data_IF_309401916112
#
_entry.id   IF_309401916112
#
_cell.length_a   1.000
_cell.length_b   1.000
_cell.length_c   1.000
_cell.angle_alpha   90.00
_cell.angle_beta   90.00
_cell.angle_gamma   90.00
#
_symmetry.space_group_name_H-M   'P 1'
#
loop_
_entity.id
_entity.type
_entity.pdbx_description
1 polymer ?
#
# COMPACT_ATOMS: atom_id res chain seq x y z
N UNK A 1 -46.56 35.57 -13.30
CA UNK A 1 -47.00 34.15 -12.36
C UNK A 1 -45.98 33.15 -13.56
N UNK A 2 -46.42 33.52 -14.75
CA UNK A 2 -45.76 32.40 -15.99
C UNK A 2 -44.37 33.07 -15.69
N UNK A 3 -43.52 33.75 -16.14
CA UNK A 3 -42.12 33.97 -16.11
C UNK A 3 -41.43 33.35 -15.08
N UNK A 4 -41.87 32.54 -13.63
CA UNK A 4 -41.44 31.73 -12.76
C UNK A 4 -41.29 30.80 -13.26
N UNK A 5 -42.52 30.12 -13.34
CA UNK A 5 -42.71 29.09 -13.42
C UNK A 5 -41.86 28.21 -14.87
N UNK A 6 -41.73 29.12 -15.55
CA UNK A 6 -40.72 28.67 -16.75
C UNK A 6 -39.43 28.92 -16.88
N UNK A 7 -38.93 29.74 -15.55
CA UNK A 7 -37.55 29.26 -15.08
C UNK A 7 -37.29 28.23 -14.69
N UNK A 8 -38.13 27.68 -13.26
CA UNK A 8 -38.27 26.26 -12.70
C UNK A 8 -37.73 25.52 -13.52
N UNK A 9 -39.08 25.43 -14.71
CA UNK A 9 -39.48 24.40 -15.56
C UNK A 9 -37.36 24.00 -16.58
N UNK A 10 -36.51 25.48 -16.93
CA UNK A 10 -35.36 25.08 -17.64
C UNK A 10 -34.66 24.50 -16.71
N UNK A 11 -34.68 25.12 -15.41
CA UNK A 11 -33.53 24.68 -14.48
C UNK A 11 -34.32 22.71 -14.22
N UNK A 12 -35.19 22.30 -13.98
CA UNK A 12 -35.54 21.24 -13.91
C UNK A 12 -34.77 20.48 -14.88
N UNK A 13 -35.20 20.95 -15.86
CA UNK A 13 -34.85 20.22 -17.61
C UNK A 13 -33.49 20.18 -17.77
N UNK A 14 -32.58 21.20 -17.43
CA UNK A 14 -31.38 21.41 -16.96
C UNK A 14 -30.25 20.41 -16.43
N UNK A 15 -30.94 20.17 -14.97
CA UNK A 15 -30.37 19.41 -14.37
C UNK A 15 -30.67 17.60 -14.70
N UNK A 16 -31.92 17.26 -15.48
CA UNK A 16 -31.89 16.39 -15.56
C UNK A 16 -31.40 15.94 -16.68
N UNK A 17 -30.63 16.90 -17.73
CA UNK A 17 -29.86 16.07 -18.97
C UNK A 17 -28.74 16.31 -18.67
N UNK A 18 -28.18 17.40 -17.77
CA UNK A 18 -26.91 17.02 -17.14
C UNK A 18 -26.88 15.80 -15.95
N UNK A 19 -27.28 15.01 -15.47
CA UNK A 19 -27.35 13.63 -15.03
C UNK A 19 -27.83 12.67 -16.04
N UNK A 20 -28.81 12.96 -17.10
CA UNK A 20 -28.29 12.12 -18.14
C UNK A 20 -27.22 11.90 -18.85
N UNK A 21 -26.63 12.99 -19.16
CA UNK A 21 -25.29 13.02 -19.60
C UNK A 21 -24.15 12.64 -18.74
N UNK A 22 -24.16 12.57 -17.76
CA UNK A 22 -23.25 12.08 -16.27
C UNK A 22 -23.28 10.96 -16.50
N UNK A 23 -25.08 10.27 -16.34
CA UNK A 23 -25.11 9.25 -16.42
C UNK A 23 -24.59 7.91 -17.21
N UNK A 24 -24.55 8.83 -19.09
CA UNK A 24 -23.97 8.14 -19.92
C UNK A 24 -22.70 7.86 -20.32
N UNK A 25 -21.94 8.62 -19.83
CA UNK A 25 -20.91 8.87 -19.65
C UNK A 25 -19.93 8.08 -18.73
N UNK A 26 -20.63 7.58 -17.53
CA UNK A 26 -20.32 6.70 -16.40
C UNK A 26 -20.49 5.43 -16.86
N UNK A 27 -21.66 4.96 -17.67
CA UNK A 27 -21.81 4.34 -18.15
C UNK A 27 -21.04 3.54 -19.24
N UNK A 28 -20.60 4.57 -20.01
CA UNK A 28 -19.64 4.27 -21.07
C UNK A 28 -17.91 3.90 -20.32
N UNK A 29 -17.50 4.81 -19.76
CA UNK A 29 -16.41 4.76 -18.69
C UNK A 29 -15.97 3.21 -18.00
N UNK A 30 -17.47 2.73 -17.29
CA UNK A 30 -17.73 1.57 -16.79
C UNK A 30 -17.69 0.09 -17.94
N UNK A 31 -18.58 0.36 -19.42
CA UNK A 31 -18.65 -0.47 -20.17
C UNK A 31 -17.21 -0.30 -20.85
N UNK A 32 -16.58 0.47 -21.34
CA UNK A 32 -15.16 0.53 -21.50
C UNK A 32 -13.75 -0.19 -20.51
N UNK A 33 -14.04 -0.01 -19.32
CA UNK A 33 -13.31 -0.50 -18.71
C UNK A 33 -13.46 -2.42 -18.17
N UNK A 34 -14.87 -2.64 -18.26
CA UNK A 34 -15.43 -4.07 -18.23
C UNK A 34 -14.60 -4.52 -19.34
N UNK A 35 -14.52 -4.01 -20.87
CA UNK A 35 -13.87 -4.89 -21.53
C UNK A 35 -12.75 -4.99 -21.96
N UNK A 36 -11.65 -3.79 -21.84
CA UNK A 36 -10.56 -3.57 -21.52
C UNK A 36 -9.40 -3.29 -20.88
N UNK A 37 -9.79 -3.96 -19.28
CA UNK A 37 -9.33 -4.64 -18.82
C UNK A 37 -9.15 -5.76 -18.30
N UNK A 38 -8.43 -6.67 -18.50
CA UNK A 38 -7.99 -7.87 -18.41
C UNK A 38 -8.50 -8.33 -16.96
N UNK A 39 -9.61 -9.61 -16.78
CA UNK A 39 -9.67 -9.88 -15.52
C UNK A 39 -9.64 -11.37 -15.59
N UNK A 40 -9.00 -11.88 -14.60
CA UNK A 40 -8.71 -13.07 -14.59
C UNK A 40 -7.69 -13.05 -13.25
N UNK A 41 -7.21 -14.25 -13.06
CA UNK A 41 -6.04 -14.73 -12.20
C UNK A 41 -4.82 -14.91 -13.00
N UNK A 42 -3.90 -14.57 -12.69
CA UNK A 42 -2.50 -14.95 -13.68
C UNK A 42 -1.40 -15.28 -12.55
N UNK A 43 -0.49 -16.41 -13.04
CA UNK A 43 0.41 -16.97 -12.38
C UNK A 43 2.07 -16.23 -11.98
N UNK A 44 2.50 -16.57 -10.91
CA UNK A 44 4.02 -15.07 -10.77
C UNK A 44 4.76 -16.13 -10.29
N UNK A 45 5.61 -16.61 -10.91
CA UNK A 45 6.63 -17.62 -10.54
C UNK A 45 7.56 -16.37 -10.14
N UNK A 46 8.16 -17.37 -8.70
CA UNK A 46 9.08 -16.13 -8.14
C UNK A 46 10.50 -16.95 -8.06
N UNK A 47 11.93 -16.47 -8.45
CA UNK A 47 12.93 -17.77 -8.50
C UNK A 47 12.70 -18.74 -8.87
N UNK A 48 11.53 -19.22 -9.70
CA UNK A 48 11.68 -20.06 -10.38
C UNK A 48 10.85 -21.27 -9.50
N UNK A 49 10.41 -21.46 -8.31
CA UNK A 49 10.35 -22.44 -7.05
C UNK A 49 9.01 -21.73 -6.84
N UNK A 50 8.58 -20.63 -6.19
CA UNK A 50 7.30 -20.32 -5.91
C UNK A 50 6.89 -19.50 -6.86
N UNK A 51 5.16 -20.01 -6.87
CA UNK A 51 4.19 -19.90 -7.55
C UNK A 51 3.05 -19.26 -6.98
N UNK A 52 2.50 -18.52 -7.27
CA UNK A 52 1.54 -17.52 -6.57
C UNK A 52 0.38 -17.41 -7.63
N UNK A 53 -0.60 -17.40 -7.47
CA UNK A 53 -1.89 -17.10 -7.90
C UNK A 53 -2.55 -15.59 -7.45
N UNK A 54 -2.71 -14.84 -8.59
CA UNK A 54 -3.08 -13.30 -7.59
C UNK A 54 -3.88 -12.80 -9.65
N UNK A 55 -4.97 -12.23 -8.90
CA UNK A 55 -6.26 -10.99 -9.60
C UNK A 55 -4.91 -9.93 -10.70
N UNK A 56 -5.44 -10.19 -12.26
CA UNK A 56 -4.89 -8.98 -12.58
C UNK A 56 -5.48 -7.46 -12.28
N UNK A 57 -4.13 -6.51 -13.28
CA UNK A 57 -4.70 -5.08 -12.56
C UNK A 57 -4.07 -4.73 -11.27
N UNK A 58 -3.85 -5.68 -10.59
CA UNK A 58 -3.13 -5.08 -9.45
C UNK A 58 -1.65 -4.88 -9.63
N UNK A 59 -0.89 -4.38 -8.76
CA UNK A 59 0.54 -4.18 -8.40
C UNK A 59 1.88 -5.33 -8.16
N UNK A 60 2.67 -5.39 -8.48
CA UNK A 60 3.76 -6.85 -8.46
C UNK A 60 4.00 -6.51 -7.00
N UNK A 61 3.82 -5.89 -6.72
CA UNK A 61 4.41 -5.64 -5.17
C UNK A 61 3.70 -6.34 -4.11
N UNK A 62 2.00 -5.33 -4.58
CA UNK A 62 0.84 -6.27 -3.59
C UNK A 62 0.61 -7.86 -4.01
N UNK A 63 0.67 -8.03 -5.17
CA UNK A 63 0.94 -9.51 -5.72
C UNK A 63 2.01 -10.31 -4.94
N UNK A 64 3.06 -10.16 -4.79
CA UNK A 64 4.13 -10.95 -3.84
C UNK A 64 3.87 -10.64 -2.63
N UNK A 65 3.52 -9.72 -2.19
CA UNK A 65 2.99 -9.52 0.01
C UNK A 65 1.65 -10.62 -0.46
N UNK A 66 0.96 -10.70 -1.18
CA UNK A 66 -0.16 -11.75 -0.50
C UNK A 66 -0.01 -13.19 -1.10
N UNK A 67 1.68 -13.49 -1.99
CA UNK A 67 2.06 -14.54 -1.85
C UNK A 67 3.34 -14.79 -0.66
N UNK A 68 3.21 -14.06 0.34
CA UNK A 68 4.20 -13.99 1.22
C UNK A 68 5.61 -13.62 1.51
N UNK A 69 5.64 -13.11 -0.08
CA UNK A 69 6.91 -12.21 -0.48
C UNK A 69 6.92 -10.93 0.10
N UNK A 70 8.11 -10.11 0.86
CA UNK A 70 7.70 -9.18 1.51
C UNK A 70 8.80 -8.57 1.11
N UNK A 71 8.86 -7.11 0.07
CA UNK A 71 9.52 -6.95 -0.43
C UNK A 71 9.76 -5.26 0.18
N UNK A 72 10.98 -4.71 0.22
CA UNK A 72 11.07 -3.76 1.32
C UNK A 72 10.31 -2.46 0.20
N UNK A 73 9.74 -1.49 0.82
CA UNK A 73 9.07 -0.72 0.24
C UNK A 73 8.80 0.72 1.62
N UNK A 74 9.87 1.36 1.75
CA UNK A 74 9.61 2.92 2.91
C UNK A 74 8.60 4.05 2.44
N UNK A 75 8.01 3.79 1.05
CA UNK A 75 7.12 4.66 1.10
C UNK A 75 5.77 4.13 0.78
N UNK A 76 5.39 2.74 0.98
CA UNK A 76 3.97 2.41 1.19
C UNK A 76 3.84 1.84 -0.24
N UNK A 77 4.73 1.55 -1.08
CA UNK A 77 4.33 1.40 -2.54
C UNK A 77 4.22 2.62 -3.32
N UNK A 78 4.61 4.04 -3.02
CA UNK A 78 4.36 5.74 -3.37
C UNK A 78 5.27 5.68 -4.94
N UNK A 79 6.50 4.62 -4.73
CA UNK A 79 7.09 4.93 -6.43
C UNK A 79 8.35 5.99 -6.08
N UNK A 80 8.64 6.10 -4.71
CA UNK A 80 9.24 7.22 -4.58
C UNK A 80 10.75 6.80 -3.42
N UNK A 81 11.07 5.92 -2.52
CA UNK A 81 11.86 5.37 -2.12
C UNK A 81 13.00 4.58 -3.19
N UNK A 82 12.70 3.95 -4.21
CA UNK A 82 13.37 2.87 -5.18
C UNK A 82 13.99 1.68 -4.36
N UNK A 83 13.22 1.54 -3.20
CA UNK A 83 13.35 -0.05 -2.10
C UNK A 83 13.25 -1.43 -3.04
N UNK A 84 11.73 -1.73 -3.19
CA UNK A 84 10.96 -2.31 -3.81
C UNK A 84 11.70 -2.95 -5.40
N UNK A 85 12.70 -3.15 -5.51
CA UNK A 85 13.45 -3.70 -6.95
C UNK A 85 13.33 -5.29 -6.61
N UNK A 86 13.10 -5.47 -7.70
CA UNK A 86 12.68 -6.74 -8.42
C UNK A 86 13.09 -7.25 -9.93
N UNK A 87 13.50 -8.28 -10.06
CA UNK A 87 14.00 -8.23 -11.63
C UNK A 87 13.18 -9.15 -11.93
N UNK A 88 12.11 -8.49 -13.24
CA UNK A 88 10.97 -8.65 -14.12
C UNK A 88 11.49 -9.46 -15.67
N UNK A 89 11.72 -10.87 -15.18
CA UNK A 89 12.06 -11.33 -16.30
C UNK A 89 11.25 -11.95 -17.80
N UNK A 90 10.11 -11.85 -17.47
CA UNK A 90 9.08 -11.88 -18.49
C UNK A 90 7.45 -11.27 -17.50
N UNK A 91 6.91 -10.59 -19.07
CA UNK A 91 5.27 -10.38 -18.32
C UNK A 91 5.19 -8.45 -17.74
N UNK A 92 6.80 -7.86 -17.94
CA UNK A 92 6.83 -6.95 -16.77
C UNK A 92 6.71 -5.46 -17.71
N UNK A 93 6.70 -6.08 -19.03
CA UNK A 93 6.32 -4.88 -19.94
C UNK A 93 7.64 -3.94 -20.08
N UNK A 94 7.68 -2.85 -20.65
CA UNK A 94 8.69 -1.80 -21.02
C UNK A 94 8.77 -0.74 -19.09
N UNK A 95 10.05 0.06 -18.96
CA UNK A 95 10.29 0.19 -18.18
C UNK A 95 9.46 1.60 -17.72
N UNK A 96 9.10 2.06 -16.93
CA UNK A 96 8.23 3.47 -17.04
C UNK A 96 9.67 4.52 -16.82
N UNK A 97 9.09 5.71 -17.40
CA UNK A 97 9.81 6.92 -17.30
C UNK A 97 9.91 6.96 -15.84
N UNK A 98 9.26 7.14 -14.72
CA UNK A 98 9.09 6.84 -13.61
C UNK A 98 9.94 6.42 -12.86
N UNK A 99 10.18 4.89 -13.38
CA UNK A 99 11.14 4.27 -13.05
C UNK A 99 12.59 4.08 -13.43
N UNK A 100 13.17 4.46 -13.84
CA UNK A 100 14.67 5.03 -14.80
C UNK A 100 15.52 5.82 -13.99
N UNK A 101 15.08 6.72 -12.92
CA UNK A 101 15.89 7.27 -12.08
C UNK A 101 16.61 6.92 -11.43
N UNK A 102 15.67 5.60 -10.90
CA UNK A 102 16.11 4.23 -9.92
C UNK A 102 17.42 3.35 -10.38
N UNK A 103 17.17 2.67 -11.48
CA UNK A 103 18.05 2.21 -12.56
C UNK A 103 19.27 2.61 -13.15
N UNK A 104 20.54 1.78 -12.94
CA UNK A 104 21.98 2.28 -14.15
C UNK A 104 21.21 1.71 -15.57
N UNK A 105 21.97 2.25 -16.61
CA UNK A 105 21.43 1.50 -18.00
C UNK A 105 21.86 0.41 -17.94
N UNK A 106 22.79 -0.49 -17.16
CA UNK A 106 22.90 -2.12 -16.85
C UNK A 106 21.64 -2.55 -16.40
N UNK A 107 21.42 -2.19 -15.41
CA UNK A 107 19.63 -2.95 -14.64
C UNK A 107 18.55 -3.09 -15.12
N UNK A 108 18.73 -1.08 -16.72
CA UNK A 108 17.58 -1.51 -17.06
C UNK A 108 17.51 -2.56 -18.42
N UNK A 109 18.30 -3.01 -18.66
CA UNK A 109 18.67 -3.87 -19.42
C UNK A 109 19.07 -5.01 -19.00
N UNK A 110 19.05 -5.69 -17.76
CA UNK A 110 18.88 -6.66 -16.67
C UNK A 110 17.10 -7.09 -16.40
N UNK A 111 16.56 -6.16 -16.77
CA UNK A 111 14.97 -6.14 -16.67
C UNK A 111 14.66 -5.88 -15.03
N UNK A 112 15.59 -5.12 -14.62
CA UNK A 112 15.41 -4.16 -12.99
C UNK A 112 14.01 -3.81 -13.14
N UNK A 113 13.23 -3.17 -12.02
CA UNK A 113 12.06 -3.00 -12.06
C UNK A 113 11.81 -2.82 -10.58
N UNK A 114 10.54 -1.34 -10.79
CA UNK A 114 10.16 -1.22 -9.17
C UNK A 114 8.77 -2.09 -9.13
N UNK A 115 8.21 -3.34 -7.94
CA UNK A 115 7.65 -3.61 -8.30
C UNK A 115 5.96 -3.01 -7.86
N UNK A 116 6.59 -2.00 -6.87
CA UNK A 116 5.25 -0.56 -7.14
C UNK A 116 4.55 -0.45 -8.27
N UNK A 117 5.40 -0.02 -9.05
CA UNK A 117 4.96 0.71 -10.11
C UNK A 117 4.86 -0.43 -11.55
N UNK A 118 4.91 -1.74 -11.23
CA UNK A 118 4.65 -2.38 -12.16
C UNK A 118 3.31 -3.62 -12.33
N UNK A 119 2.59 -3.35 -13.27
CA UNK A 119 1.08 -3.89 -13.22
C UNK A 119 1.33 -5.25 -13.59
N UNK A 120 0.69 -6.28 -12.86
CA UNK A 120 0.25 -7.56 -12.87
C UNK A 120 -0.69 -7.48 -13.92
N UNK A 121 -0.21 -7.80 -15.42
CA UNK A 121 -1.60 -8.08 -16.68
C UNK A 121 -1.49 -9.67 -17.23
N UNK A 122 -0.11 -10.12 -16.99
CA UNK A 122 -0.21 -11.67 -17.62
C UNK A 122 0.76 -12.49 -16.39
N UNK A 123 0.58 -13.31 -17.05
CA UNK A 123 2.10 -14.25 -16.22
C UNK A 123 2.77 -14.04 -15.85
N UNK A 124 3.54 -14.30 -15.07
CA UNK A 124 5.09 -13.03 -14.79
C UNK A 124 6.21 -14.39 -14.28
N UNK A 125 7.15 -14.20 -14.64
CA UNK A 125 8.82 -14.51 -13.92
C UNK A 125 9.21 -13.29 -13.31
N UNK A 126 9.65 -13.61 -11.97
CA UNK A 126 10.54 -12.51 -11.09
C UNK A 126 11.45 -13.19 -10.41
N UNK A 127 12.57 -12.68 -10.11
CA UNK A 127 13.34 -12.16 -9.43
C UNK A 127 13.95 -11.44 -8.52
N UNK A 128 13.59 -12.18 -7.21
CA UNK A 128 13.89 -11.03 -6.18
C UNK A 128 15.13 -11.90 -5.49
N UNK A 129 15.91 -11.23 -4.43
CA UNK A 129 16.83 -11.78 -3.53
C UNK A 129 16.62 -12.48 -2.52
N UNK A 130 17.25 -13.55 -2.40
CA UNK A 130 17.31 -14.97 -1.57
C UNK A 130 16.60 -14.50 -0.18
N UNK A 131 17.21 -13.50 0.67
CA UNK A 131 17.05 -12.97 1.92
C UNK A 131 15.59 -12.66 1.62
N UNK A 132 14.79 -12.63 0.55
CA UNK A 132 13.43 -12.25 0.94
C UNK A 132 12.47 -13.15 1.02
N UNK A 133 12.70 -14.08 0.61
CA UNK A 133 11.90 -15.30 0.37
C UNK A 133 12.22 -16.07 2.36
N UNK A 134 12.97 -16.25 2.61
CA UNK A 134 12.90 -15.84 3.91
C UNK A 134 12.74 -15.54 5.23
N UNK A 135 11.75 -14.53 5.11
CA UNK A 135 10.79 -13.63 5.89
C UNK A 135 10.06 -14.54 6.51
N UNK A 136 10.28 -14.74 7.97
CA UNK A 136 9.80 -14.69 9.16
C UNK A 136 8.80 -13.83 9.69
N UNK A 137 7.65 -14.44 10.10
CA UNK A 137 6.79 -13.71 10.65
C UNK A 137 6.52 -14.14 12.41
N UNK A 138 6.51 -13.84 13.02
CA UNK A 138 6.50 -14.10 14.66
C UNK A 138 5.07 -13.01 15.47
N UNK A 139 4.83 -13.88 16.30
CA UNK A 139 3.56 -13.15 16.56
C UNK A 139 4.00 -12.55 17.99
N UNK A 140 4.16 -11.65 18.24
CA UNK A 140 5.17 -11.14 19.56
C UNK A 140 4.56 -10.34 20.37
N UNK A 141 5.00 -10.52 21.76
CA UNK A 141 3.85 -9.56 23.12
C UNK A 141 4.66 -8.57 22.80
N UNK A 142 4.05 -7.73 22.83
CA UNK A 142 4.06 -5.70 23.38
C UNK A 142 4.73 -6.02 24.94
N UNK A 143 5.89 -5.45 25.15
CA UNK A 143 6.74 -5.41 26.27
C UNK A 143 6.26 -4.00 26.67
N UNK A 144 6.51 -3.10 25.81
CA UNK A 144 6.35 -1.72 26.27
C UNK A 144 6.07 -0.90 25.19
N UNK A 145 5.18 0.29 24.68
CA UNK A 145 4.84 1.14 23.88
C UNK A 145 4.78 2.32 24.96
N UNK A 146 5.89 2.67 25.84
CA UNK A 146 6.03 4.48 25.98
C UNK A 146 6.29 5.76 25.53
N UNK A 147 5.92 6.58 26.13
CA UNK A 147 6.34 8.15 25.19
C UNK A 147 8.26 7.85 25.93
N UNK A 148 9.10 8.08 25.14
CA UNK A 148 10.14 8.57 25.70
C UNK A 148 10.50 10.39 25.04
N UNK A 149 9.98 10.82 24.01
CA UNK A 149 9.47 11.72 23.69
C UNK A 149 8.14 11.96 23.42
N UNK A 150 7.79 13.50 23.35
CA UNK A 150 6.49 13.90 22.98
C UNK A 150 5.79 12.94 22.01
N UNK A 151 6.41 12.70 20.57
CA UNK A 151 5.84 11.85 19.64
C UNK A 151 6.44 10.83 19.65
N UNK A 152 7.61 10.27 20.44
CA UNK A 152 8.46 8.97 19.84
C UNK A 152 8.00 8.08 21.33
N UNK A 153 7.94 6.91 20.63
CA UNK A 153 7.61 5.72 21.69
C UNK A 153 8.40 4.83 21.57
N UNK A 154 8.77 4.60 22.81
CA UNK A 154 9.86 3.62 22.95
C UNK A 154 8.80 1.79 22.66
N UNK A 155 9.44 1.52 21.73
CA UNK A 155 8.13 -0.36 21.23
C UNK A 155 9.18 -1.32 21.53
N UNK A 156 8.50 -2.07 22.64
CA UNK A 156 9.84 -3.01 22.75
C UNK A 156 8.77 -4.49 22.78
N UNK A 157 9.03 -5.25 21.91
CA UNK A 157 8.26 -6.35 21.45
C UNK A 157 9.74 -7.90 22.10
N UNK A 158 8.35 -8.87 22.54
CA UNK A 158 9.43 -9.89 23.11
C UNK A 158 8.66 -10.78 21.86
N UNK A 159 9.90 -11.64 21.33
CA UNK A 159 9.96 -13.00 20.67
C UNK A 159 9.07 -14.15 20.73
N UNK A 160 8.72 -14.86 20.44
CA UNK A 160 7.93 -16.22 21.23
C UNK A 160 9.44 -17.14 21.68
N UNK A 161 9.55 -17.59 22.51
CA UNK A 161 10.42 -18.72 23.32
C UNK A 161 11.17 -19.14 22.49
N UNK A 162 12.47 -19.22 22.38
CA UNK A 162 13.03 -20.20 21.53
C UNK A 162 13.62 -19.32 20.34
N UNK A 163 12.85 -18.46 19.99
CA UNK A 163 13.11 -17.84 18.36
C UNK A 163 14.03 -16.40 18.61
N UNK A 164 15.07 -16.38 17.69
CA UNK A 164 15.98 -15.59 18.00
C UNK A 164 16.27 -15.12 16.17
N UNK A 165 16.07 -13.42 15.90
CA UNK A 165 16.09 -12.65 15.06
C UNK A 165 17.47 -12.43 14.77
N UNK A 166 18.38 -12.59 14.13
CA UNK A 166 19.26 -12.53 13.13
C UNK A 166 19.48 -11.32 12.34
N UNK A 167 19.69 -10.07 12.88
CA UNK A 167 19.69 -8.62 12.02
C UNK A 167 21.04 -8.05 11.66
N UNK A 168 20.98 -7.77 10.56
CA UNK A 168 22.66 -7.07 9.97
C UNK A 168 21.87 -5.17 10.28
N UNK A 169 22.57 -4.42 10.99
CA UNK A 169 23.13 -2.86 11.25
C UNK A 169 22.33 -2.36 9.72
N UNK A 170 21.02 -1.77 9.83
CA UNK A 170 20.69 -1.37 8.55
C UNK A 170 19.23 -1.77 7.79
N UNK A 171 19.30 -3.00 8.45
CA UNK A 171 17.66 -3.92 8.22
C UNK A 171 16.74 -3.25 8.81
N UNK A 172 15.61 -3.65 7.96
CA UNK A 172 14.22 -3.29 8.38
C UNK A 172 12.98 -4.46 8.88
N UNK A 173 12.40 -4.14 10.25
CA UNK A 173 11.96 -4.51 10.75
C UNK A 173 10.02 -3.73 10.32
N UNK A 174 9.48 -5.03 9.79
CA UNK A 174 8.31 -4.92 8.96
C UNK A 174 6.96 -5.19 10.16
N UNK A 175 6.17 -4.04 10.30
CA UNK A 175 5.03 -4.40 11.86
C UNK A 175 3.67 -4.67 10.96
N UNK A 176 2.96 -5.80 11.11
CA UNK A 176 1.58 -6.35 10.60
C UNK A 176 0.68 -6.11 11.98
N UNK A 177 -0.17 -4.60 11.48
CA UNK A 177 -0.96 -3.90 12.51
C UNK A 177 -2.19 -4.86 11.78
N UNK A 178 -3.06 -5.49 12.60
CA UNK A 178 -4.29 -5.82 12.23
C UNK A 178 -5.49 -4.67 12.05
N UNK A 179 -6.00 -5.15 11.22
CA UNK A 179 -7.24 -4.17 10.86
C UNK A 179 -8.18 -3.78 11.80
N UNK A 180 -8.28 -2.44 11.82
CA UNK A 180 -9.15 -1.79 12.77
C UNK A 180 -9.76 -0.53 11.73
N UNK A 181 -11.24 -0.33 12.30
CA UNK A 181 -12.51 0.82 11.71
C UNK A 181 -11.96 2.05 12.31
N UNK A 182 -11.53 2.13 13.69
CA UNK A 182 -11.30 3.76 13.93
C UNK A 182 -10.81 3.58 14.98
N UNK A 183 -9.27 4.23 15.26
CA UNK A 183 -8.69 4.89 16.68
C UNK A 183 -9.20 6.10 17.33
N UNK A 184 -9.77 5.96 17.96
CA UNK A 184 -9.55 7.04 18.77
C UNK A 184 -8.74 7.38 19.80
N UNK A 185 -7.86 8.45 19.80
CA UNK A 185 -7.21 8.85 20.46
C UNK A 185 -7.09 9.22 21.68
N UNK A 186 -8.62 9.55 22.01
CA UNK A 186 -8.62 9.98 24.01
C UNK A 186 -8.73 9.36 24.51
N UNK A 187 -9.41 7.67 23.53
CA UNK A 187 -10.57 6.44 24.46
C UNK A 187 -9.06 5.28 24.41
N UNK A 188 -8.63 5.11 23.13
CA UNK A 188 -7.81 3.85 22.96
C UNK A 188 -6.55 3.64 23.39
N UNK A 189 -5.82 5.16 23.82
CA UNK A 189 -4.40 5.88 24.01
C UNK A 189 -4.96 6.02 25.40
N UNK A 190 -3.97 4.51 26.36
CA UNK A 190 -3.42 5.14 28.11
C UNK A 190 -2.95 5.79 28.05
N UNK A 191 -3.32 7.16 29.03
CA UNK A 191 -2.61 8.18 28.77
C UNK A 191 -1.52 7.82 30.19
N UNK A 192 -1.24 6.76 31.01
CA UNK A 192 -0.18 6.28 31.26
C UNK A 192 1.01 6.04 30.74
N UNK A 193 1.23 5.27 29.72
CA UNK A 193 2.38 4.82 28.61
C UNK A 193 2.37 6.55 27.89
N UNK A 194 1.45 7.16 28.01
CA UNK A 194 1.36 8.28 27.45
C UNK A 194 2.89 9.23 28.61
N UNK A 195 2.85 9.56 29.11
CA UNK A 195 3.75 10.13 30.69
C UNK A 195 3.31 11.31 30.80
N UNK A 196 3.07 12.01 32.23
CA UNK A 196 2.47 13.23 32.27
C UNK A 196 3.38 14.24 32.07
N UNK A 197 4.80 13.95 31.43
CA UNK A 197 5.14 15.49 31.26
C UNK A 197 5.13 14.93 29.46
N UNK A 198 4.55 14.20 28.72
CA UNK A 198 3.99 14.43 27.48
C UNK A 198 2.55 14.91 27.13
N UNK A 199 1.66 14.72 28.01
CA UNK A 199 0.21 14.63 28.03
C UNK A 199 -0.14 16.47 28.11
N UNK A 200 1.06 17.76 28.27
CA UNK A 200 0.26 18.85 28.13
C UNK A 200 0.87 19.06 26.69
N UNK A 201 1.79 18.68 26.18
CA UNK A 201 2.13 19.04 24.68
C UNK A 201 1.30 17.95 23.26
N UNK A 202 0.88 17.25 23.93
CA UNK A 202 -0.66 16.69 23.19
C UNK A 202 -1.95 17.19 23.24
N UNK A 203 -2.05 17.62 24.35
CA UNK A 203 -3.07 18.46 24.39
C UNK A 203 -2.67 19.80 23.40
N UNK A 204 -1.83 20.46 23.65
CA UNK A 204 -1.61 21.54 23.40
C UNK A 204 -1.34 21.52 21.74
N UNK A 205 -1.09 20.35 21.14
CA UNK A 205 -1.33 20.20 19.60
C UNK A 205 -2.72 19.40 18.79
N UNK A 206 -3.98 19.39 20.45
CA UNK A 206 -4.80 18.44 20.12
C UNK A 206 -4.69 16.90 19.37
N UNK A 207 -4.14 16.07 19.54
CA UNK A 207 -3.59 14.81 18.93
C UNK A 207 -5.05 14.47 19.70
N UNK A 208 -5.24 14.20 21.19
CA UNK A 208 -6.73 13.81 21.57
C UNK A 208 -7.91 13.75 20.96
N UNK A 209 -7.95 14.84 20.09
CA UNK A 209 -9.16 14.91 18.89
C UNK A 209 -8.88 14.39 17.89
N UNK A 210 -7.84 13.60 17.48
CA UNK A 210 -7.68 12.84 16.38
C UNK A 210 -8.53 11.46 16.22
N UNK A 211 -8.73 10.90 15.13
CA UNK A 211 -9.40 9.47 14.66
C UNK A 211 -8.85 9.51 13.49
N UNK A 212 -8.61 8.37 13.56
CA UNK A 212 -7.21 7.42 12.33
C UNK A 212 -8.40 6.13 11.88
#
# INVERSE_FOLDING_TARGET
MTLLMSGGLTIIASAVVFLLVTMVLVGALLYAKAKLVPSGNVKLTVNGEKEIETPMGGTLLGALQSGGVFLSSACGGGGKCGQCRAQVLEGGGEILPTEKGFFSRKQQKEHWRLACQTKVKEDMQVKVPEEVLGVKEWECEVISNKNVATFIKEFIVQLPKGEHMDFIPGSYAQIKIPAYDCIDYDKDFDKDLIGEEYIGAWKKFNIFSLKA
#
